data_IF_910211915515
#
_entry.id   IF_910211915515
#
_cell.length_a   1.000
_cell.length_b   1.000
_cell.length_c   1.000
_cell.angle_alpha   90.00
_cell.angle_beta   90.00
_cell.angle_gamma   90.00
#
_symmetry.space_group_name_H-M   'P 1'
#
loop_
_entity.id
_entity.type
_entity.pdbx_description
1 polymer ?
#
# COMPACT_ATOMS: atom_id res chain seq x y z
N UNK A 1 -0.29 -13.83 26.11
CA UNK A 1 0.79 -13.76 25.43
C UNK A 1 0.58 -13.80 23.83
N UNK A 2 1.12 -12.75 23.11
CA UNK A 2 0.92 -13.63 22.06
C UNK A 2 1.81 -14.64 21.18
N UNK A 3 1.14 -15.11 20.37
CA UNK A 3 1.73 -16.56 19.59
C UNK A 3 3.00 -16.12 18.96
N UNK A 4 4.02 -16.82 18.44
CA UNK A 4 5.20 -16.82 18.11
C UNK A 4 4.83 -16.34 16.65
N UNK A 5 3.74 -16.77 16.07
CA UNK A 5 3.59 -16.39 15.10
C UNK A 5 2.59 -15.07 14.51
N UNK A 6 1.84 -14.37 15.74
CA UNK A 6 1.60 -13.33 15.53
C UNK A 6 2.55 -12.78 15.85
N UNK A 7 3.51 -12.60 16.88
CA UNK A 7 5.04 -12.17 16.73
C UNK A 7 5.76 -11.46 15.20
N UNK A 8 5.90 -12.80 14.29
CA UNK A 8 6.27 -13.00 12.95
C UNK A 8 5.44 -12.22 12.03
N UNK A 9 4.21 -11.96 11.94
CA UNK A 9 3.74 -11.52 11.47
C UNK A 9 3.09 -9.57 11.27
N UNK A 10 3.70 -9.16 12.48
CA UNK A 10 4.09 -7.69 13.33
C UNK A 10 5.46 -7.26 12.88
N UNK A 11 5.92 -8.58 12.94
CA UNK A 11 7.96 -8.27 11.89
C UNK A 11 7.80 -8.09 10.77
N UNK A 12 7.34 -9.09 9.99
CA UNK A 12 6.85 -8.44 8.62
C UNK A 12 6.38 -7.27 8.05
N UNK A 13 5.77 -6.36 8.46
CA UNK A 13 5.24 -5.30 8.07
C UNK A 13 4.08 -5.16 7.59
N UNK A 14 3.49 -6.39 7.05
CA UNK A 14 1.93 -6.70 6.74
C UNK A 14 1.01 -6.53 7.58
N UNK A 15 1.32 -6.60 9.43
CA UNK A 15 0.21 -6.57 10.27
C UNK A 15 0.28 -4.63 10.34
N UNK A 16 1.27 -3.86 10.36
CA UNK A 16 1.52 -2.53 10.19
C UNK A 16 0.68 -2.12 8.95
N UNK A 17 0.44 -2.53 8.00
CA UNK A 17 0.19 -1.91 6.77
C UNK A 17 -1.72 -2.45 6.84
N UNK A 18 -1.90 -3.44 7.65
CA UNK A 18 -3.61 -3.31 7.61
C UNK A 18 -3.79 -2.80 8.27
N UNK A 19 -3.65 -1.99 9.70
CA UNK A 19 -3.87 -1.04 10.84
C UNK A 19 -3.43 0.30 10.19
N UNK A 20 -2.92 0.50 9.70
CA UNK A 20 -2.56 2.09 9.28
C UNK A 20 -3.68 2.04 7.97
N UNK A 21 -3.98 1.21 7.11
CA UNK A 21 -5.06 1.16 5.70
C UNK A 21 -5.88 1.39 6.60
N UNK A 22 -6.79 0.51 7.82
CA UNK A 22 -8.20 0.76 8.63
C UNK A 22 -8.25 1.63 9.51
N UNK A 23 -7.50 1.98 9.99
CA UNK A 23 -7.34 3.19 11.30
C UNK A 23 -7.23 4.17 11.33
N UNK A 24 -5.99 5.05 9.92
CA UNK A 24 -5.62 5.67 9.41
C UNK A 24 -5.98 6.72 8.39
N UNK A 25 -6.17 6.15 7.28
CA UNK A 25 -6.10 6.10 5.59
C UNK A 25 -7.74 6.14 5.49
N UNK A 26 -8.55 5.07 5.70
CA UNK A 26 -9.76 4.89 4.98
C UNK A 26 -11.08 5.99 6.44
N UNK A 27 -10.61 6.30 7.32
CA UNK A 27 -11.47 7.81 8.06
C UNK A 27 -11.28 8.81 7.35
N UNK A 28 -10.01 9.47 7.48
CA UNK A 28 -9.38 10.38 6.56
C UNK A 28 -10.12 10.16 5.45
N UNK A 29 -9.76 9.51 4.47
CA UNK A 29 -10.08 9.91 2.81
C UNK A 29 -11.32 9.77 2.70
N UNK A 30 -11.68 8.46 2.96
CA UNK A 30 -13.11 8.31 3.17
C UNK A 30 -13.32 7.23 1.74
N UNK A 31 -14.58 6.60 1.53
CA UNK A 31 -14.35 5.46 0.52
C UNK A 31 -15.83 5.88 -0.24
N UNK A 32 -15.17 5.80 -1.69
CA UNK A 32 -16.78 5.55 -2.40
C UNK A 32 -16.65 4.12 -3.34
N UNK A 33 -17.63 3.20 -2.71
CA UNK A 33 -17.81 2.27 -3.67
C UNK A 33 -18.07 2.00 -5.08
N UNK A 34 -18.74 3.17 -5.63
CA UNK A 34 -18.67 3.50 -7.00
C UNK A 34 -17.92 4.01 -7.51
N UNK A 35 -17.77 3.81 -8.64
CA UNK A 35 -16.62 4.74 -9.23
C UNK A 35 -16.88 5.84 -10.26
N UNK A 36 -16.52 6.96 -9.64
CA UNK A 36 -17.18 8.47 -10.10
C UNK A 36 -15.58 9.15 -10.95
N UNK A 37 -16.21 10.11 -11.67
CA UNK A 37 -14.84 10.73 -11.96
C UNK A 37 -14.10 11.88 -11.90
N UNK A 38 -13.02 11.43 -11.59
CA UNK A 38 -12.13 13.03 -10.89
C UNK A 38 -11.90 13.86 -11.77
N UNK A 39 -12.19 14.62 -12.02
CA UNK A 39 -11.78 16.02 -12.81
C UNK A 39 -10.75 16.57 -13.01
N UNK A 40 -10.19 16.15 -11.72
CA UNK A 40 -8.38 16.97 -11.69
C UNK A 40 -7.38 15.72 -12.15
N UNK A 41 -7.86 14.56 -12.29
CA UNK A 41 -7.09 13.96 -12.47
C UNK A 41 -7.60 12.91 -13.90
N UNK A 42 -8.54 13.43 -14.74
CA UNK A 42 -9.07 12.92 -15.58
C UNK A 42 -9.20 11.06 -15.30
N UNK A 43 -9.24 10.90 -14.40
CA UNK A 43 -9.53 9.56 -14.50
C UNK A 43 -10.50 9.23 -13.69
N UNK A 44 -10.75 7.64 -14.46
CA UNK A 44 -11.89 6.98 -13.11
C UNK A 44 -11.38 6.77 -12.21
N UNK A 45 -11.86 7.25 -10.88
CA UNK A 45 -11.97 6.79 -9.57
C UNK A 45 -12.45 6.13 -8.54
N UNK A 46 -11.95 5.03 -7.57
CA UNK A 46 -12.99 4.21 -6.56
C UNK A 46 -12.41 3.91 -5.57
N UNK A 47 -13.37 3.23 -4.48
CA UNK A 47 -12.83 3.27 -3.28
C UNK A 47 -11.93 4.42 -2.23
N UNK A 48 -10.73 4.48 -1.71
CA UNK A 48 -9.89 5.03 -1.19
C UNK A 48 -8.55 5.33 -2.13
N UNK A 49 -9.60 6.33 -3.52
CA UNK A 49 -8.45 6.75 -4.36
C UNK A 49 -7.88 5.84 -5.26
N UNK A 50 -8.52 4.99 -5.97
CA UNK A 50 -7.94 3.61 -6.52
C UNK A 50 -8.31 4.09 -8.13
N UNK A 51 -7.11 4.17 -9.23
CA UNK A 51 -6.96 4.62 -9.76
C UNK A 51 -6.73 3.51 -11.04
N UNK A 52 -6.45 2.65 -10.65
CA UNK A 52 -5.47 1.50 -11.84
C UNK A 52 -6.25 0.67 -12.55
N UNK A 53 -7.00 1.14 -13.25
CA UNK A 53 -8.02 -0.07 -14.30
C UNK A 53 -9.35 0.41 -14.00
N UNK A 54 -9.56 1.15 -13.31
CA UNK A 54 -10.98 1.63 -13.25
C UNK A 54 -11.35 2.14 -14.32
N UNK A 55 -12.74 1.53 -14.32
CA UNK A 55 -13.97 2.18 -15.52
C UNK A 55 -15.29 2.60 -14.87
N UNK A 56 -16.14 3.77 -15.79
CA UNK A 56 -17.05 3.65 -15.44
C UNK A 56 -17.91 2.88 -15.46
N UNK A 57 -18.41 3.14 -13.94
CA UNK A 57 -19.70 1.88 -13.73
C UNK A 57 -19.22 0.75 -13.35
N UNK A 58 -17.98 0.92 -12.74
CA UNK A 58 -17.20 0.01 -11.56
C UNK A 58 -17.57 0.41 -9.74
N UNK A 59 -18.05 -1.28 -9.35
CA UNK A 59 -18.81 -0.65 -7.91
C UNK A 59 -17.93 -1.81 -7.61
N UNK A 60 -17.43 -2.01 -6.32
CA UNK A 60 -16.80 -2.42 -4.85
C UNK A 60 -17.49 -2.70 -3.78
N UNK A 61 -17.53 -3.88 -3.21
CA UNK A 61 -17.83 -3.77 -1.72
C UNK A 61 -16.35 -3.21 -1.29
N UNK A 62 -17.26 -2.92 0.22
CA UNK A 62 -16.32 -2.11 1.67
C UNK A 62 -14.52 -3.61 1.41
N UNK A 63 -15.18 -4.59 1.54
CA UNK A 63 -13.94 -5.40 2.00
C UNK A 63 -13.08 -5.72 0.47
N UNK A 64 -13.69 -5.19 -0.54
CA UNK A 64 -12.82 -5.53 -1.93
C UNK A 64 -12.29 -4.06 -1.99
N UNK A 65 -12.40 -2.88 -1.48
CA UNK A 65 -11.86 -1.69 -1.64
C UNK A 65 -10.60 -1.56 -0.77
N UNK A 66 -11.39 -2.15 0.73
CA UNK A 66 -9.88 -2.16 1.70
C UNK A 66 -8.80 -3.34 1.13
N UNK A 67 -8.91 -3.82 0.60
CA UNK A 67 -8.06 -5.39 0.29
C UNK A 67 -7.45 -4.53 -1.35
N UNK A 68 -7.79 -3.35 -1.90
CA UNK A 68 -7.24 -3.04 -2.87
C UNK A 68 -5.77 -1.64 -2.28
N UNK A 69 -6.85 -0.63 -1.01
CA UNK A 69 -6.00 -0.26 -0.43
C UNK A 69 -4.53 -1.07 0.22
N UNK A 70 -4.71 -2.15 1.20
CA UNK A 70 -4.26 -2.63 1.23
C UNK A 70 -2.49 -2.82 0.44
N UNK A 71 -3.35 -3.85 -0.56
CA UNK A 71 -2.75 -3.80 -1.51
C UNK A 71 -1.89 -2.99 -2.18
N UNK A 72 -2.06 -1.82 -2.38
CA UNK A 72 -1.31 -0.59 -2.61
C UNK A 72 -0.52 -0.13 -1.52
N UNK A 73 -0.42 0.00 -0.76
CA UNK A 73 0.35 0.31 0.94
C UNK A 73 1.16 -0.50 0.55
N UNK A 74 1.24 -1.78 0.99
CA UNK A 74 2.04 -3.13 0.60
C UNK A 74 3.20 -2.57 -0.72
N UNK A 75 2.49 -2.72 -1.76
CA UNK A 75 3.36 -2.07 -2.80
C UNK A 75 4.31 -0.95 -3.01
N UNK A 76 3.65 0.11 -1.63
CA UNK A 76 4.80 1.31 -1.67
C UNK A 76 5.69 0.92 -0.89
N UNK A 77 5.01 0.50 0.39
CA UNK A 77 6.22 -0.02 1.26
C UNK A 77 7.20 -1.02 1.16
N UNK A 78 7.08 -1.72 0.03
CA UNK A 78 8.19 -2.67 -0.88
C UNK A 78 8.84 -1.96 -1.34
N UNK A 79 8.43 -0.79 -2.41
CA UNK A 79 9.41 -0.07 -3.10
C UNK A 79 10.21 0.79 -2.27
N UNK A 80 9.90 1.54 -1.08
CA UNK A 80 10.76 2.16 -0.15
C UNK A 80 11.73 1.06 -0.27
N UNK A 81 11.40 -0.06 0.76
CA UNK A 81 12.35 -0.94 1.51
C UNK A 81 13.12 -1.48 0.61
N UNK A 82 12.81 -1.71 -0.48
CA UNK A 82 13.75 -1.57 -1.75
C UNK A 82 15.06 -1.02 -2.67
N UNK A 83 14.33 0.29 -2.44
CA UNK A 83 15.63 1.40 -2.50
C UNK A 83 16.92 1.82 -2.29
N UNK A 84 16.51 1.33 -0.37
CA UNK A 84 17.23 1.66 0.60
C UNK A 84 17.96 0.64 0.38
N UNK A 85 17.52 -0.59 0.22
CA UNK A 85 18.71 -1.92 0.24
C UNK A 85 19.33 -1.95 -0.62
N UNK A 86 19.13 -1.43 -1.89
CA UNK A 86 19.96 -1.10 -2.91
C UNK A 86 20.57 0.12 -3.00
N UNK A 87 20.56 1.06 -2.39
CA UNK A 87 21.50 2.26 -1.76
C UNK A 87 22.88 1.69 -0.97
N UNK A 88 22.02 1.06 0.51
CA UNK A 88 23.13 0.57 1.22
C UNK A 88 23.81 -0.55 0.71
N UNK A 89 23.14 -1.74 -0.56
CA UNK A 89 24.12 -2.73 -1.04
C UNK A 89 25.38 -2.13 -2.08
N UNK A 90 24.04 -0.92 -2.71
CA UNK A 90 25.84 -0.61 -3.91
C UNK A 90 26.69 0.72 -2.79
N UNK A 91 26.46 1.14 -1.79
CA UNK A 91 27.44 2.16 -0.67
C UNK A 91 28.31 1.14 -0.47
N UNK A 92 27.92 0.06 -0.20
CA UNK A 92 28.85 -1.24 0.57
C UNK A 92 29.98 -1.91 -0.48
N UNK A 93 29.07 -1.96 -1.71
CA UNK A 93 29.72 -3.06 -2.30
C UNK A 93 30.88 -1.85 -2.80
N UNK A 94 30.82 -0.70 -3.19
CA UNK A 94 31.66 0.56 -3.80
C UNK A 94 32.67 0.53 -2.90
N UNK A 95 32.90 1.10 -1.27
CA UNK A 95 33.98 0.88 -0.52
C UNK A 95 34.66 -0.55 -0.73
N UNK A 96 33.88 -1.08 -0.43
CA UNK A 96 34.58 -3.06 -0.52
C UNK A 96 35.39 -3.21 -2.12
N UNK A 97 35.36 -2.60 -3.37
CA UNK A 97 35.73 -2.64 -4.68
C UNK A 97 37.26 -2.37 -4.43
N UNK A 98 37.47 -1.10 -3.87
CA UNK A 98 38.46 0.27 -3.35
C UNK A 98 39.45 -0.43 -2.77
N UNK A 99 39.68 -1.23 -1.99
CA UNK A 99 40.83 -1.77 -1.29
C UNK A 99 41.41 -2.92 -2.01
#
# INVERSE_FOLDING_TARGET
MASKRAKGVLASGIGLVALTATYLTVPWEGVENKAYWDSLGKVWTVCAGETKGVKKGDYYSDAKCLQMLQTRLENETRWTGRTRERIVVRAFTMIWRRG
#
